data_IF_685490890941
#
_entry.id   IF_685490890941
#
_cell.length_a   1.000
_cell.length_b   1.000
_cell.length_c   1.000
_cell.angle_alpha   90.00
_cell.angle_beta   90.00
_cell.angle_gamma   90.00
#
_symmetry.space_group_name_H-M   'P 1'
#
loop_
_entity.id
_entity.type
_entity.pdbx_description
1 polymer ?
#
# COMPACT_ATOMS: atom_id res chain seq x y z
N UNK A 1 51.07 17.15 10.80
CA UNK A 1 51.41 18.03 11.72
C UNK A 1 49.66 18.36 11.89
N UNK A 2 48.64 18.11 13.06
CA UNK A 2 48.23 18.91 14.00
C UNK A 2 47.12 20.11 13.64
N UNK A 3 46.28 19.85 14.08
CA UNK A 3 45.42 20.39 14.98
C UNK A 3 43.50 21.03 14.51
N UNK A 4 43.31 21.42 14.69
CA UNK A 4 42.11 21.40 15.89
C UNK A 4 40.26 21.20 15.62
N UNK A 5 39.95 20.56 16.07
CA UNK A 5 39.03 21.23 16.84
C UNK A 5 37.65 21.64 16.93
N UNK A 6 36.13 21.19 17.18
CA UNK A 6 34.86 21.20 17.66
C UNK A 6 34.34 22.98 17.77
N UNK A 7 32.85 23.49 17.13
CA UNK A 7 31.66 23.88 17.91
C UNK A 7 30.78 22.91 17.74
N UNK A 8 29.96 23.22 19.03
CA UNK A 8 28.67 22.84 19.45
C UNK A 8 28.03 23.85 19.33
N UNK A 9 26.38 23.38 19.05
CA UNK A 9 25.23 23.87 20.17
C UNK A 9 23.55 24.06 19.73
N UNK A 10 23.00 23.12 20.28
CA UNK A 10 21.54 23.41 20.32
C UNK A 10 20.67 23.68 19.17
N UNK A 11 19.22 23.09 18.97
CA UNK A 11 18.19 23.77 18.67
C UNK A 11 17.30 22.68 19.74
N UNK A 12 16.84 22.92 20.87
CA UNK A 12 16.02 22.48 21.24
C UNK A 12 14.48 23.05 20.75
N UNK A 13 13.87 22.79 20.45
CA UNK A 13 12.26 23.86 20.03
C UNK A 13 11.34 23.10 21.20
N UNK A 14 11.08 24.21 21.75
CA UNK A 14 9.88 23.98 22.92
C UNK A 14 9.10 24.49 22.12
N UNK A 15 7.70 23.40 22.61
CA UNK A 15 6.12 23.23 22.12
C UNK A 15 5.44 24.45 22.46
N UNK A 16 5.01 25.10 21.56
CA UNK A 16 3.63 26.62 21.86
C UNK A 16 2.23 25.69 21.85
N UNK A 17 1.82 25.75 23.19
CA UNK A 17 0.44 26.49 23.28
C UNK A 17 -1.27 26.03 22.86
N UNK A 18 -1.91 26.40 23.79
CA UNK A 18 -3.62 26.17 23.92
C UNK A 18 -4.33 25.32 23.66
N UNK A 19 -5.18 25.17 24.79
CA UNK A 19 -6.39 25.52 25.41
C UNK A 19 -7.46 25.39 23.95
N UNK A 20 -8.46 24.49 24.83
CA UNK A 20 -9.72 23.90 24.84
C UNK A 20 -10.65 23.90 25.71
N UNK A 21 -11.03 25.00 26.86
CA UNK A 21 -12.42 24.74 27.70
C UNK A 21 -14.02 24.17 26.78
N UNK A 22 -14.41 23.62 26.78
CA UNK A 22 -15.63 24.15 28.07
C UNK A 22 -16.18 23.18 29.51
N UNK A 23 -16.94 23.62 30.02
CA UNK A 23 -17.89 24.54 30.58
C UNK A 23 -18.97 23.79 31.33
N UNK A 24 -19.21 24.72 32.26
CA UNK A 24 -20.11 24.49 33.59
C UNK A 24 -21.45 23.88 32.92
N UNK A 25 -22.03 23.43 33.89
CA UNK A 25 -23.01 23.48 35.21
C UNK A 25 -23.82 22.36 36.07
N UNK A 26 -24.68 23.00 37.22
CA UNK A 26 -24.59 23.06 38.28
C UNK A 26 -25.16 22.34 39.11
N UNK A 27 -25.32 22.25 40.59
CA UNK A 27 -25.83 22.25 41.86
C UNK A 27 -25.22 22.13 43.49
N UNK A 28 -25.44 22.92 43.99
CA UNK A 28 -24.95 22.63 45.39
C UNK A 28 -26.05 21.99 46.05
N UNK A 29 -26.13 20.99 47.10
CA UNK A 29 -27.38 20.20 48.05
C UNK A 29 -27.06 19.17 49.20
N UNK A 30 -26.37 19.59 49.72
CA UNK A 30 -25.43 18.31 50.94
C UNK A 30 -26.72 17.25 51.59
N UNK A 31 -26.25 15.81 52.50
CA UNK A 31 -24.93 15.05 52.65
C UNK A 31 -25.21 14.17 52.57
N UNK A 32 -24.15 12.99 52.45
CA UNK A 32 -23.86 11.60 53.07
C UNK A 32 -24.16 10.48 52.50
N UNK A 33 -23.31 10.10 51.89
CA UNK A 33 -22.72 9.09 51.46
C UNK A 33 -23.69 7.64 51.01
N UNK A 34 -23.24 7.83 49.82
CA UNK A 34 -22.94 7.19 47.99
C UNK A 34 -23.68 5.72 48.08
N UNK A 35 -25.00 6.00 47.59
CA UNK A 35 -25.05 4.74 47.26
C UNK A 35 -25.48 5.08 45.21
N UNK A 36 -25.76 3.48 44.96
CA UNK A 36 -26.23 3.06 43.49
C UNK A 36 -26.09 3.72 42.14
N UNK A 37 -25.68 2.45 41.58
CA UNK A 37 -26.35 2.12 40.18
C UNK A 37 -27.12 2.92 39.15
N UNK A 38 -26.96 2.83 37.81
CA UNK A 38 -27.44 2.67 36.85
C UNK A 38 -26.85 2.96 35.58
N UNK A 39 -27.01 1.58 34.57
CA UNK A 39 -27.54 1.63 33.20
C UNK A 39 -26.75 2.78 32.24
N UNK A 40 -26.53 1.80 30.83
CA UNK A 40 -26.72 2.46 29.67
C UNK A 40 -26.46 3.76 29.22
N UNK A 41 -25.50 3.77 28.46
CA UNK A 41 -25.17 5.02 27.39
C UNK A 41 -24.27 4.69 27.08
N UNK A 42 -24.74 4.14 25.41
CA UNK A 42 -24.03 4.22 24.09
C UNK A 42 -23.57 5.28 23.68
N UNK A 43 -22.22 5.66 23.49
CA UNK A 43 -21.42 6.18 23.24
C UNK A 43 -20.49 5.73 21.96
N UNK A 44 -20.97 6.28 20.86
CA UNK A 44 -20.32 5.78 19.86
C UNK A 44 -19.11 6.64 19.82
N UNK A 45 -17.75 5.75 19.57
CA UNK A 45 -16.40 6.35 19.69
C UNK A 45 -16.33 7.09 18.31
N UNK A 46 -15.74 7.76 17.73
CA UNK A 46 -15.28 8.75 16.61
C UNK A 46 -14.65 7.45 15.45
N UNK A 47 -15.79 7.25 14.94
CA UNK A 47 -15.46 6.67 13.90
C UNK A 47 -14.66 7.01 12.88
N UNK A 48 -13.09 5.70 13.03
CA UNK A 48 -12.13 6.39 11.39
C UNK A 48 -12.74 6.59 10.29
N UNK A 49 -11.92 8.23 10.37
CA UNK A 49 -12.05 8.77 8.57
C UNK A 49 -11.57 7.65 7.59
N UNK A 50 -12.88 6.90 7.35
CA UNK A 50 -12.99 6.52 6.05
C UNK A 50 -12.02 7.45 5.16
N UNK A 51 -10.96 7.33 5.41
CA UNK A 51 -10.51 8.11 3.62
C UNK A 51 -10.91 7.50 2.35
N UNK A 52 -11.32 8.55 2.24
CA UNK A 52 -12.42 8.85 0.87
C UNK A 52 -11.30 8.56 0.05
N UNK A 53 -11.75 7.18 -0.60
CA UNK A 53 -10.63 6.87 -1.56
C UNK A 53 -11.02 7.57 -3.15
N UNK A 54 -9.90 8.48 -3.12
CA UNK A 54 -9.96 9.18 -4.37
C UNK A 54 -10.18 8.24 -5.41
N UNK A 55 -11.42 8.58 -6.41
CA UNK A 55 -11.51 7.24 -7.35
C UNK A 55 -10.82 7.22 -8.30
N UNK A 56 -9.64 7.12 -8.56
CA UNK A 56 -8.77 6.93 -9.78
C UNK A 56 -9.63 6.29 -10.92
N UNK A 57 -9.93 7.03 -12.08
CA UNK A 57 -10.53 6.07 -13.13
C UNK A 57 -9.56 5.60 -13.94
N UNK A 58 -9.22 4.16 -14.22
CA UNK A 58 -8.40 3.82 -15.24
C UNK A 58 -8.66 4.50 -16.88
N UNK A 59 -9.89 4.82 -16.90
CA UNK A 59 -10.09 5.16 -18.70
C UNK A 59 -9.03 6.23 -18.73
N UNK A 60 -8.63 7.55 -18.03
CA UNK A 60 -7.85 8.28 -18.24
C UNK A 60 -6.37 7.95 -18.34
N UNK A 61 -5.75 6.67 -18.21
CA UNK A 61 -4.11 6.30 -18.28
C UNK A 61 -4.01 5.95 -19.64
N UNK A 62 -3.04 5.89 -19.98
CA UNK A 62 -2.68 5.17 -21.86
C UNK A 62 -2.61 3.48 -21.56
N UNK A 63 -2.92 2.72 -22.10
CA UNK A 63 -2.62 1.08 -22.06
C UNK A 63 -1.52 0.61 -22.51
N UNK A 64 -1.04 1.36 -21.62
CA UNK A 64 0.54 0.40 -21.80
C UNK A 64 1.18 0.80 -19.87
N UNK A 65 2.45 0.43 -19.50
CA UNK A 65 3.19 0.32 -18.67
C UNK A 65 3.03 1.23 -17.97
N UNK A 66 3.76 2.53 -18.60
CA UNK A 66 3.70 3.82 -18.15
C UNK A 66 2.20 4.33 -17.55
N UNK A 67 0.84 3.85 -17.93
CA UNK A 67 -0.68 4.26 -17.85
C UNK A 67 -0.70 3.29 -16.55
N UNK A 68 -0.24 2.52 -16.74
CA UNK A 68 -0.40 1.59 -15.50
C UNK A 68 0.40 1.76 -14.39
N UNK A 69 1.46 2.47 -14.22
CA UNK A 69 2.59 3.13 -13.36
C UNK A 69 1.78 4.42 -12.72
N UNK A 70 1.41 5.15 -13.67
CA UNK A 70 1.00 6.15 -13.31
C UNK A 70 -0.52 6.30 -12.67
N UNK A 71 -1.34 4.98 -13.08
CA UNK A 71 -2.59 4.83 -12.19
C UNK A 71 -2.59 4.54 -10.75
N UNK A 72 -1.59 3.42 -10.43
CA UNK A 72 -1.15 2.78 -9.29
C UNK A 72 -0.15 4.01 -8.48
N UNK A 73 0.08 4.86 -9.13
CA UNK A 73 0.80 5.87 -8.13
C UNK A 73 -0.56 6.79 -7.89
N UNK A 74 -0.51 7.30 -8.98
CA UNK A 74 -2.25 8.68 -8.43
C UNK A 74 -3.29 7.82 -7.44
N UNK A 75 -3.11 6.49 -7.40
CA UNK A 75 -4.13 5.86 -6.62
C UNK A 75 -3.11 5.37 -5.38
N UNK A 76 -2.06 6.53 -5.13
CA UNK A 76 -0.87 5.91 -3.57
C UNK A 76 -0.16 4.68 -3.22
N UNK A 77 -0.64 4.04 -4.38
CA UNK A 77 -0.26 2.29 -3.51
C UNK A 77 1.48 2.31 -4.61
N UNK A 78 1.98 2.77 -5.26
CA UNK A 78 3.45 3.05 -5.28
C UNK A 78 4.06 4.62 -5.31
N UNK A 79 5.38 4.95 -5.17
CA UNK A 79 5.76 6.69 -5.36
C UNK A 79 7.05 5.87 -5.87
N UNK A 80 8.00 7.30 -6.78
CA UNK A 80 8.78 7.66 -7.20
C UNK A 80 8.95 6.63 -8.65
N UNK A 81 10.04 6.51 -9.10
CA UNK A 81 10.54 5.59 -10.17
C UNK A 81 10.71 4.62 -10.56
N UNK A 82 10.60 4.06 -9.32
CA UNK A 82 10.99 2.17 -8.93
C UNK A 82 12.36 1.82 -9.70
N UNK A 83 12.25 0.85 -9.70
CA UNK A 83 13.59 0.33 -10.13
C UNK A 83 13.15 -0.78 -11.21
N UNK A 84 13.88 -0.72 -12.45
CA UNK A 84 13.58 -1.68 -13.97
C UNK A 84 13.68 -2.78 -13.24
N UNK A 85 13.40 -4.00 -13.92
CA UNK A 85 13.72 -5.49 -13.57
C UNK A 85 14.37 -6.16 -14.79
N UNK A 86 14.88 -6.93 -14.45
CA UNK A 86 15.24 -8.01 -15.32
C UNK A 86 13.93 -8.87 -16.03
N UNK A 87 13.11 -8.19 -16.91
CA UNK A 87 11.54 -8.30 -17.02
C UNK A 87 11.13 -9.96 -18.17
N UNK A 88 12.48 -9.67 -18.96
CA UNK A 88 12.76 -10.79 -19.69
C UNK A 88 12.67 -11.75 -19.42
N UNK A 89 13.56 -12.36 -18.17
CA UNK A 89 13.28 -13.22 -17.66
C UNK A 89 11.90 -13.97 -17.61
N UNK A 90 11.02 -13.45 -16.86
CA UNK A 90 9.50 -13.94 -17.14
C UNK A 90 8.99 -13.84 -18.83
N UNK A 91 9.89 -13.51 -19.42
CA UNK A 91 8.90 -13.06 -20.99
C UNK A 91 8.23 -11.44 -21.15
N UNK A 92 8.16 -10.96 -20.24
CA UNK A 92 7.16 -9.50 -20.41
C UNK A 92 7.98 -8.36 -21.48
N UNK A 93 7.58 -7.58 -21.51
CA UNK A 93 7.80 -6.42 -22.25
C UNK A 93 8.60 -5.00 -21.39
N UNK A 94 8.24 -5.33 -19.94
CA UNK A 94 8.56 -4.13 -19.21
C UNK A 94 8.26 -4.24 -17.86
N UNK A 95 9.15 -3.72 -16.88
CA UNK A 95 8.79 -4.25 -15.56
C UNK A 95 9.48 -3.01 -14.70
N UNK A 96 8.62 -2.84 -13.53
CA UNK A 96 9.64 -1.95 -12.75
C UNK A 96 9.12 -2.68 -11.04
N UNK A 97 10.03 -2.33 -10.36
CA UNK A 97 9.81 -2.75 -8.68
C UNK A 97 9.44 -1.65 -7.95
N UNK A 98 8.69 -1.19 -7.11
CA UNK A 98 8.65 -0.36 -5.83
C UNK A 98 8.65 -0.88 -4.48
N UNK A 99 9.47 -0.44 -3.97
CA UNK A 99 9.59 -1.20 -2.43
C UNK A 99 9.85 0.18 -1.98
N UNK A 100 8.93 0.04 -0.60
CA UNK A 100 8.41 0.96 0.76
C UNK A 100 8.72 0.37 2.06
N UNK A 101 9.02 1.14 2.53
CA UNK A 101 9.07 0.60 4.03
C UNK A 101 8.08 0.94 5.26
N UNK A 102 7.26 0.11 5.50
CA UNK A 102 5.98 0.34 6.40
C UNK A 102 6.25 0.34 7.91
N UNK A 103 7.19 -0.33 7.98
CA UNK A 103 7.45 -0.44 9.69
C UNK A 103 9.23 -0.80 10.04
N UNK A 104 9.69 -0.39 10.90
CA UNK A 104 11.33 -0.64 11.33
C UNK A 104 12.12 -1.80 10.73
N UNK A 105 10.50 -2.96 10.72
CA UNK A 105 11.15 -4.83 10.35
C UNK A 105 10.04 -5.06 9.08
N UNK A 106 9.96 -4.11 8.10
CA UNK A 106 8.26 -4.95 7.46
C UNK A 106 8.84 -3.34 6.26
N UNK A 107 8.58 -4.40 5.02
CA UNK A 107 8.73 -3.57 3.32
C UNK A 107 7.43 -4.43 2.47
N UNK A 108 7.00 -3.72 1.79
CA UNK A 108 6.32 -3.75 0.76
C UNK A 108 6.75 -3.89 -0.47
N UNK A 109 6.63 -4.85 -1.41
CA UNK A 109 7.47 -4.98 -2.11
C UNK A 109 5.95 -4.88 -3.43
N UNK A 110 5.90 -4.38 -4.85
CA UNK A 110 5.03 -4.13 -5.92
C UNK A 110 5.74 -4.17 -6.84
N UNK A 111 5.70 -4.98 -8.19
CA UNK A 111 6.08 -5.17 -8.90
C UNK A 111 5.10 -5.12 -10.51
N UNK A 112 5.65 -5.09 -11.46
CA UNK A 112 4.12 -4.47 -12.37
C UNK A 112 4.95 -4.51 -13.47
N UNK A 113 4.32 -5.85 -14.38
CA UNK A 113 4.96 -6.07 -16.06
C UNK A 113 3.83 -6.02 -16.76
N UNK A 114 4.42 -5.60 -18.64
CA UNK A 114 3.29 -5.60 -19.22
C UNK A 114 3.95 -6.57 -20.30
N UNK A 115 2.90 -7.30 -21.26
CA UNK A 115 3.08 -8.69 -21.97
C UNK A 115 2.54 -7.86 -22.95
N UNK A 116 3.39 -8.25 -24.12
CA UNK A 116 2.64 -8.75 -25.69
C UNK A 116 2.24 -9.44 -25.97
N UNK A 117 0.11 -9.33 -25.70
CA UNK A 117 0.05 -10.49 -25.83
C UNK A 117 -0.40 -10.74 -27.37
N UNK A 118 -0.02 -10.03 -28.54
CA UNK A 118 0.04 -9.90 -29.81
C UNK A 118 0.81 -11.18 -30.41
N UNK A 119 2.08 -11.00 -29.78
CA UNK A 119 2.63 -11.99 -30.24
C UNK A 119 3.58 -12.72 -28.73
N UNK A 120 2.93 -13.23 -28.18
CA UNK A 120 3.71 -13.58 -26.56
C UNK A 120 4.90 -14.69 -27.09
N UNK A 121 5.87 -14.76 -26.89
CA UNK A 121 7.07 -15.31 -26.27
C UNK A 121 6.58 -16.78 -25.55
N UNK A 122 7.32 -17.48 -26.09
CA UNK A 122 7.60 -18.91 -25.20
C UNK A 122 7.22 -19.13 -23.53
N UNK A 123 8.15 -18.32 -22.98
CA UNK A 123 8.32 -17.82 -21.84
C UNK A 123 7.10 -16.73 -21.10
N UNK A 124 6.26 -16.29 -22.27
CA UNK A 124 5.24 -15.39 -21.60
C UNK A 124 4.18 -16.15 -22.01
N UNK A 125 3.79 -17.00 -22.73
CA UNK A 125 2.81 -18.10 -22.54
C UNK A 125 2.77 -18.79 -21.35
N UNK A 126 4.09 -19.17 -21.04
CA UNK A 126 4.19 -20.42 -20.12
C UNK A 126 3.89 -19.75 -18.67
N UNK A 127 4.10 -18.52 -18.34
CA UNK A 127 3.96 -17.39 -17.19
C UNK A 127 2.66 -17.33 -16.99
N UNK A 128 1.76 -16.67 -18.16
CA UNK A 128 0.52 -16.18 -18.13
C UNK A 128 -0.36 -17.02 -18.02
N UNK A 129 -0.36 -18.65 -18.60
CA UNK A 129 -0.60 -19.59 -18.33
C UNK A 129 -0.99 -20.48 -16.72
N UNK A 130 0.27 -20.31 -16.01
CA UNK A 130 0.83 -20.52 -14.83
C UNK A 130 -0.30 -19.83 -13.46
N UNK A 131 0.04 -18.18 -14.11
CA UNK A 131 -0.99 -17.12 -12.93
C UNK A 131 -2.28 -17.54 -13.74
N UNK A 132 -2.61 -17.72 -14.74
CA UNK A 132 -4.30 -18.05 -14.34
C UNK A 132 -4.94 -19.33 -13.89
N UNK A 133 -4.34 -20.16 -14.03
CA UNK A 133 -4.29 -21.98 -13.35
C UNK A 133 -4.40 -21.84 -11.87
N UNK A 134 -2.87 -20.75 -11.28
CA UNK A 134 -2.48 -20.89 -10.18
C UNK A 134 -2.40 -19.91 -8.91
N UNK A 135 -2.98 -18.81 -9.47
CA UNK A 135 -2.25 -17.28 -8.95
C UNK A 135 -1.12 -17.19 -9.16
N UNK A 136 0.13 -17.81 -9.50
CA UNK A 136 1.06 -17.73 -9.42
C UNK A 136 2.28 -18.49 -10.44
N UNK A 137 3.46 -18.21 -10.70
CA UNK A 137 4.40 -19.02 -11.85
C UNK A 137 5.98 -19.16 -11.20
N UNK A 138 6.41 -20.04 -11.88
CA UNK A 138 7.85 -20.49 -11.08
C UNK A 138 8.96 -19.97 -12.09
N UNK A 139 9.78 -19.80 -10.96
CA UNK A 139 10.64 -19.15 -11.76
C UNK A 139 11.89 -19.51 -10.91
N UNK A 140 13.25 -20.16 -11.22
CA UNK A 140 14.27 -20.62 -11.01
C UNK A 140 13.52 -21.72 -9.63
N UNK A 141 12.77 -22.69 -9.79
CA UNK A 141 12.03 -23.69 -8.27
C UNK A 141 11.22 -23.22 -7.50
N UNK A 142 11.40 -21.75 -7.58
CA UNK A 142 10.36 -21.30 -6.66
C UNK A 142 9.10 -20.31 -6.91
N UNK A 143 7.87 -20.99 -6.67
CA UNK A 143 7.08 -20.41 -6.63
C UNK A 143 6.71 -18.73 -6.17
N UNK A 144 6.65 -18.20 -6.77
CA UNK A 144 6.20 -16.81 -6.79
C UNK A 144 4.90 -16.55 -7.03
N UNK A 145 4.37 -15.78 -5.78
CA UNK A 145 2.79 -15.31 -6.36
C UNK A 145 2.50 -14.36 -6.50
N UNK A 146 1.27 -14.49 -7.75
CA UNK A 146 1.23 -13.58 -8.78
C UNK A 146 -0.30 -13.03 -9.09
N UNK A 147 -0.74 -11.96 -9.87
CA UNK A 147 -1.98 -11.94 -10.32
C UNK A 147 -2.00 -11.10 -11.99
N UNK A 148 -3.12 -11.34 -12.44
CA UNK A 148 -3.21 -10.70 -13.61
C UNK A 148 -4.26 -9.76 -13.51
N UNK A 149 -4.05 -8.67 -14.18
CA UNK A 149 -5.12 -7.77 -14.46
C UNK A 149 -6.02 -8.18 -15.09
N UNK A 150 -7.05 -7.91 -14.99
CA UNK A 150 -8.82 -8.27 -15.97
C UNK A 150 -8.48 -8.68 -17.40
N UNK A 151 -7.89 -7.50 -18.10
CA UNK A 151 -7.57 -8.42 -19.90
C UNK A 151 -6.09 -9.00 -19.63
N UNK A 152 -5.62 -9.45 -18.97
CA UNK A 152 -4.89 -10.14 -19.09
C UNK A 152 -3.38 -9.56 -19.51
N UNK A 153 -3.24 -8.57 -19.50
CA UNK A 153 -2.08 -8.09 -20.60
C UNK A 153 -0.87 -7.52 -19.29
N UNK A 154 -1.37 -7.25 -18.22
CA UNK A 154 -0.18 -6.82 -17.15
C UNK A 154 -0.83 -8.09 -15.95
N UNK A 155 0.62 -8.17 -15.38
CA UNK A 155 0.91 -9.04 -14.47
C UNK A 155 1.47 -8.05 -12.83
N UNK A 156 0.67 -8.89 -11.69
CA UNK A 156 1.43 -8.09 -10.74
C UNK A 156 2.62 -9.05 -9.85
N UNK A 157 2.95 -8.79 -9.13
CA UNK A 157 3.73 -9.45 -7.72
C UNK A 157 3.52 -8.32 -6.69
N UNK A 158 3.12 -8.81 -5.35
CA UNK A 158 2.87 -8.22 -4.27
C UNK A 158 3.84 -9.25 -3.70
N UNK A 159 4.68 -8.51 -2.57
CA UNK A 159 5.31 -9.36 -1.44
C UNK A 159 5.00 -7.93 -0.06
N UNK A 160 4.84 -8.63 1.02
CA UNK A 160 4.72 -7.74 2.10
C UNK A 160 5.32 -8.65 3.08
N UNK A 161 6.99 -8.59 3.73
CA UNK A 161 7.42 -9.35 4.48
C UNK A 161 7.20 -9.18 5.94
N UNK A 162 6.02 -7.95 6.41
CA UNK A 162 5.34 -9.27 7.82
C UNK A 162 4.36 -9.45 7.75
N UNK A 163 3.81 -9.93 6.88
CA UNK A 163 2.27 -11.06 6.30
C UNK A 163 2.83 -12.45 5.76
N UNK A 164 4.13 -12.66 5.42
CA UNK A 164 4.44 -13.40 4.51
C UNK A 164 3.85 -14.16 3.18
N UNK A 165 2.78 -15.38 3.32
CA UNK A 165 1.75 -15.38 2.40
C UNK A 165 0.65 -15.24 2.79
N UNK A 166 0.53 -14.68 4.52
CA UNK A 166 -1.37 -14.06 4.79
C UNK A 166 -1.98 -12.89 4.04
N UNK A 167 -2.98 -13.44 3.05
CA UNK A 167 -3.33 -11.93 2.23
C UNK A 167 -3.89 -10.95 3.67
N UNK A 168 -3.35 -9.56 3.51
CA UNK A 168 -4.10 -8.57 3.99
C UNK A 168 -4.92 -7.98 3.59
N UNK A 169 -5.75 -6.99 4.11
CA UNK A 169 -6.86 -6.49 3.48
C UNK A 169 -6.13 -5.52 2.57
N UNK A 170 -4.71 -4.68 2.95
CA UNK A 170 -4.32 -3.88 2.18
C UNK A 170 -3.87 -4.81 0.86
N UNK A 171 -3.37 -5.69 1.15
CA UNK A 171 -2.91 -6.47 -0.54
C UNK A 171 -4.35 -6.91 -1.50
N UNK A 172 -5.37 -6.90 -0.90
CA UNK A 172 -6.97 -7.04 -1.12
C UNK A 172 -7.19 -5.68 -2.61
N UNK A 173 -7.18 -4.87 -1.70
CA UNK A 173 -7.46 -3.53 -2.54
C UNK A 173 -6.02 -3.11 -3.30
N UNK A 174 -5.26 -3.14 -3.05
CA UNK A 174 -4.38 -3.26 -3.80
C UNK A 174 -4.55 -4.25 -5.47
N UNK A 175 -4.65 -5.31 -4.97
CA UNK A 175 -4.93 -6.14 -5.98
C UNK A 175 -6.49 -6.05 -7.02
N UNK A 176 -7.16 -5.63 -6.47
CA UNK A 176 -8.67 -5.08 -7.00
C UNK A 176 -8.35 -3.97 -7.63
N UNK A 177 -7.71 -2.92 -7.21
CA UNK A 177 -7.41 -1.49 -7.84
C UNK A 177 -6.57 -2.21 -9.15
N UNK A 178 -5.51 -2.70 -9.33
CA UNK A 178 -4.81 -3.42 -10.22
C UNK A 178 -5.50 -4.59 -11.08
N UNK A 179 -6.55 -4.87 -10.53
CA UNK A 179 -7.63 -5.52 -11.78
C UNK A 179 -8.11 -4.53 -12.95
N UNK A 180 -8.49 -3.31 -11.39
CA UNK A 180 -9.43 -2.74 -12.54
C UNK A 180 -8.75 -1.92 -13.53
N UNK A 181 -8.02 -1.63 -13.49
CA UNK A 181 -6.64 -1.09 -14.49
C UNK A 181 -7.41 -1.71 -15.98
N UNK A 182 -7.52 -1.26 -16.99
CA UNK A 182 -8.08 -1.32 -18.33
C UNK A 182 -8.98 -2.78 -18.50
N UNK A 183 -10.01 -3.18 -17.32
CA UNK A 183 -10.71 -3.90 -17.41
C UNK A 183 -11.76 -3.59 -17.99
#
# INVERSE_FOLDING_TARGET
MKKAMIIAAAAVLVLSCAACGPGDVPVSGTSSSASSAASAASSAAPSQAASSAVSVNPAKYSDNLKGLLNYMGDSHYIEGSGVELEYELIGAKGGRRYTKTISKNSTETIELYEYDLKSPNATAKKILDEVKQSNSFTLFEKKIPACLSSNGKYLMVYKDSANGSTVSSRQKEIIEKFKAYKA
#
